data_IF_423315034800
#
_entry.id   IF_423315034800
#
_cell.length_a   1.000
_cell.length_b   1.000
_cell.length_c   1.000
_cell.angle_alpha   90.00
_cell.angle_beta   90.00
_cell.angle_gamma   90.00
#
_symmetry.space_group_name_H-M   'P 1'
#
loop_
_entity.id
_entity.type
_entity.pdbx_description
1 polymer ?
#
# COMPACT_ATOMS: atom_id res chain seq x y z
N UNK A 1 42.87 -24.40 -19.24
CA UNK A 1 41.52 -23.93 -19.23
C UNK A 1 41.26 -23.76 -17.96
N UNK A 2 40.86 -22.05 -17.97
CA UNK A 2 40.83 -21.63 -16.53
C UNK A 2 39.07 -21.56 -16.59
N UNK A 3 38.28 -22.36 -15.74
CA UNK A 3 36.46 -21.74 -15.84
C UNK A 3 36.31 -20.44 -15.61
N UNK A 4 35.53 -19.47 -15.95
CA UNK A 4 35.25 -18.05 -15.76
C UNK A 4 33.96 -18.67 -14.80
N UNK A 5 33.82 -18.13 -13.17
CA UNK A 5 32.93 -18.24 -12.60
C UNK A 5 31.93 -17.00 -13.05
N UNK A 6 30.76 -17.57 -13.01
CA UNK A 6 29.69 -17.00 -13.76
C UNK A 6 29.32 -16.16 -12.30
N UNK A 7 29.45 -14.73 -12.33
CA UNK A 7 29.42 -13.58 -11.62
C UNK A 7 27.78 -13.67 -11.44
N UNK A 8 26.79 -13.53 -10.39
CA UNK A 8 25.64 -13.01 -10.71
C UNK A 8 25.68 -11.75 -10.90
N UNK A 9 25.13 -10.64 -12.23
CA UNK A 9 24.97 -9.55 -12.32
C UNK A 9 24.08 -9.37 -11.05
N UNK A 10 24.84 -8.38 -10.51
CA UNK A 10 24.20 -7.05 -9.31
C UNK A 10 23.30 -6.65 -10.19
N UNK A 11 21.89 -7.34 -9.97
CA UNK A 11 20.74 -6.06 -10.74
C UNK A 11 20.90 -5.13 -9.56
N UNK A 12 21.17 -4.24 -10.63
CA UNK A 12 21.09 -2.79 -9.84
C UNK A 12 19.47 -2.43 -9.88
N UNK A 13 18.94 -3.09 -8.51
CA UNK A 13 17.38 -2.83 -8.32
C UNK A 13 17.28 -1.26 -8.09
N UNK A 14 16.91 -0.51 -9.03
CA UNK A 14 16.62 0.66 -9.00
C UNK A 14 15.21 0.50 -7.93
N UNK A 15 15.42 1.78 -6.95
CA UNK A 15 14.67 2.09 -5.97
C UNK A 15 13.47 2.70 -6.22
N UNK A 16 12.11 2.64 -6.52
CA UNK A 16 10.70 2.50 -7.06
C UNK A 16 10.76 4.03 -7.26
N UNK A 17 10.24 5.18 -7.73
CA UNK A 17 10.32 6.35 -7.08
C UNK A 17 8.66 6.03 -6.34
N UNK A 18 8.82 6.70 -5.32
CA UNK A 18 7.50 6.58 -4.62
C UNK A 18 6.65 7.46 -4.73
N UNK A 19 5.99 7.91 -6.43
CA UNK A 19 5.31 8.72 -6.99
C UNK A 19 4.20 9.02 -6.08
N UNK A 20 3.46 10.05 -5.37
CA UNK A 20 2.28 9.90 -4.60
C UNK A 20 1.14 10.85 -5.85
N UNK A 21 0.55 9.55 -6.09
CA UNK A 21 -0.42 10.28 -7.82
C UNK A 21 -2.22 10.58 -6.69
N UNK A 22 -2.46 12.18 -7.31
CA UNK A 22 -3.66 12.52 -6.96
C UNK A 22 -4.48 11.11 -6.98
N UNK A 23 -5.38 11.14 -5.89
CA UNK A 23 -6.42 9.86 -6.13
C UNK A 23 -7.63 10.17 -6.82
N UNK A 24 -7.94 11.16 -7.52
CA UNK A 24 -8.82 11.84 -8.58
C UNK A 24 -8.38 10.97 -9.76
N UNK A 25 -6.96 10.71 -9.97
CA UNK A 25 -6.27 10.45 -11.22
C UNK A 25 -6.50 8.62 -11.30
N UNK A 26 -5.99 8.40 -10.40
CA UNK A 26 -6.72 7.09 -9.80
C UNK A 26 -7.87 6.38 -10.11
N UNK A 27 -9.00 7.34 -9.36
CA UNK A 27 -10.71 6.65 -9.63
C UNK A 27 -10.99 6.80 -11.31
N UNK A 28 -9.92 7.99 -12.17
CA UNK A 28 -10.26 8.13 -13.46
C UNK A 28 -10.12 6.93 -14.08
N UNK A 29 -9.50 6.33 -13.55
CA UNK A 29 -9.24 4.83 -14.56
C UNK A 29 -10.58 4.12 -14.75
N UNK A 30 -10.64 3.81 -16.22
CA UNK A 30 -12.07 2.97 -16.80
C UNK A 30 -11.76 1.62 -16.06
N UNK A 31 -10.51 0.95 -16.18
CA UNK A 31 -10.84 -0.44 -16.15
C UNK A 31 -9.37 -1.05 -15.31
N UNK A 32 -9.75 -2.01 -14.86
CA UNK A 32 -8.03 -2.57 -14.05
C UNK A 32 -6.86 -2.69 -14.53
N UNK A 33 -6.69 -2.78 -16.27
CA UNK A 33 -5.60 -2.80 -17.05
C UNK A 33 -5.29 -1.39 -16.92
N UNK A 34 -6.19 -0.41 -16.82
CA UNK A 34 -5.66 1.25 -16.89
C UNK A 34 -5.05 1.17 -15.87
N UNK A 35 -5.59 1.44 -14.62
CA UNK A 35 -4.92 1.20 -13.09
C UNK A 35 -4.02 0.62 -12.94
N UNK A 36 -3.47 -0.74 -13.23
CA UNK A 36 -2.29 -1.71 -13.40
C UNK A 36 -1.17 -0.99 -14.46
N UNK A 37 -1.67 -0.83 -15.89
CA UNK A 37 -0.80 0.85 -16.21
C UNK A 37 -0.65 1.91 -15.91
N UNK A 38 -1.20 2.20 -15.18
CA UNK A 38 -1.03 3.52 -14.71
C UNK A 38 -0.17 3.25 -13.30
N UNK A 39 -0.04 1.73 -12.27
CA UNK A 39 0.60 1.73 -11.32
C UNK A 39 2.07 1.63 -11.66
N UNK A 40 1.87 0.94 -12.95
CA UNK A 40 3.44 0.47 -13.86
C UNK A 40 4.07 1.90 -14.15
N UNK A 41 3.81 2.93 -15.00
CA UNK A 41 4.27 4.07 -15.52
C UNK A 41 4.53 4.84 -13.99
N UNK A 42 3.73 5.53 -13.65
CA UNK A 42 4.16 5.72 -12.31
C UNK A 42 5.43 5.46 -11.18
N UNK A 43 5.72 3.72 -11.19
CA UNK A 43 6.90 3.59 -11.01
C UNK A 43 8.22 3.80 -11.11
N UNK A 44 8.35 4.34 -12.65
CA UNK A 44 9.58 4.26 -13.54
C UNK A 44 10.57 3.53 -13.88
N UNK A 45 9.85 1.66 -13.45
CA UNK A 45 10.81 0.68 -13.68
C UNK A 45 10.36 0.44 -15.20
N UNK A 46 10.75 -0.24 -16.04
CA UNK A 46 10.67 -0.96 -17.45
C UNK A 46 9.70 -2.50 -16.80
N UNK A 47 8.80 -2.37 -18.23
CA UNK A 47 7.87 -3.46 -18.10
C UNK A 47 8.63 -4.94 -17.31
N UNK A 48 9.61 -5.43 -18.24
CA UNK A 48 10.45 -5.98 -17.54
C UNK A 48 11.43 -6.63 -16.10
N UNK A 49 11.60 -5.18 -15.83
CA UNK A 49 11.82 -5.16 -14.49
C UNK A 49 10.76 -6.05 -13.34
N UNK A 50 9.67 -5.55 -13.84
CA UNK A 50 8.35 -6.02 -13.35
C UNK A 50 8.39 -7.22 -13.14
N UNK A 51 8.02 -7.68 -14.19
CA UNK A 51 7.33 -8.92 -14.49
C UNK A 51 8.63 -10.04 -14.27
N UNK A 52 9.99 -9.61 -14.27
CA UNK A 52 10.82 -10.82 -13.91
C UNK A 52 10.78 -10.75 -12.08
N UNK A 53 11.03 -9.70 -11.76
CA UNK A 53 11.04 -9.46 -9.92
C UNK A 53 9.47 -10.22 -9.72
N UNK A 54 8.42 -10.34 -10.51
CA UNK A 54 7.06 -11.50 -9.73
C UNK A 54 6.73 -12.33 -10.49
N UNK A 55 8.35 -13.26 -11.10
CA UNK A 55 8.16 -13.86 -11.66
C UNK A 55 7.14 -14.86 -12.30
N UNK A 56 6.05 -13.79 -12.88
CA UNK A 56 5.56 -14.01 -14.74
C UNK A 56 6.35 -13.67 -15.43
N UNK A 57 5.53 -14.20 -16.59
CA UNK A 57 5.73 -14.52 -18.19
C UNK A 57 5.60 -13.18 -18.66
N UNK A 58 6.18 -12.38 -19.99
CA UNK A 58 5.99 -10.98 -20.45
C UNK A 58 4.70 -11.19 -21.17
N UNK A 59 4.40 -12.13 -21.63
CA UNK A 59 2.51 -12.77 -22.28
C UNK A 59 1.72 -12.00 -21.40
N UNK A 60 1.86 -13.52 -20.34
CA UNK A 60 0.83 -12.78 -19.28
C UNK A 60 0.74 -11.14 -18.51
N UNK A 61 2.15 -10.81 -18.35
CA UNK A 61 2.04 -9.48 -18.14
C UNK A 61 1.26 -8.33 -19.31
N UNK A 62 1.57 -8.30 -20.53
CA UNK A 62 1.38 -7.88 -21.69
C UNK A 62 -0.22 -8.18 -21.60
N UNK A 63 -0.62 -9.12 -21.37
CA UNK A 63 -2.38 -9.60 -21.21
C UNK A 63 -2.79 -8.93 -19.74
N UNK A 64 -2.49 -8.79 -18.92
CA UNK A 64 -2.71 -8.07 -17.74
C UNK A 64 -3.34 -6.46 -18.50
N UNK A 65 -1.79 -5.47 -18.90
CA UNK A 65 -1.96 -4.55 -19.52
C UNK A 65 -3.06 -4.34 -20.47
N UNK A 66 -3.24 -5.21 -21.27
CA UNK A 66 -4.70 -5.02 -22.59
C UNK A 66 -5.96 -5.59 -21.81
N UNK A 67 -5.80 -5.95 -20.58
CA UNK A 67 -6.92 -6.24 -19.83
C UNK A 67 -7.66 -7.78 -20.10
N UNK A 68 -6.86 -8.59 -20.97
CA UNK A 68 -6.92 -9.69 -20.96
C UNK A 68 -6.69 -10.72 -20.09
N UNK A 69 -6.08 -10.42 -18.80
CA UNK A 69 -6.05 -11.00 -17.83
C UNK A 69 -5.74 -10.50 -16.83
N UNK A 70 -6.13 -10.75 -15.23
CA UNK A 70 -5.70 -9.81 -14.18
C UNK A 70 -4.29 -10.25 -13.39
N UNK A 71 -3.61 -9.44 -12.86
CA UNK A 71 -2.79 -9.82 -11.81
C UNK A 71 -3.34 -11.06 -10.33
N UNK A 72 -3.03 -11.85 -10.31
CA UNK A 72 -3.35 -12.88 -9.29
C UNK A 72 -3.19 -12.44 -7.46
N UNK A 73 -3.90 -12.34 -6.88
CA UNK A 73 -4.42 -11.76 -5.88
C UNK A 73 -3.06 -11.99 -5.22
N UNK A 74 -2.37 -12.76 -4.77
CA UNK A 74 -1.38 -13.35 -4.01
C UNK A 74 -0.51 -12.36 -4.43
N UNK A 75 -0.08 -12.13 -5.51
CA UNK A 75 1.10 -11.54 -5.75
C UNK A 75 0.72 -9.53 -5.88
N UNK A 76 -0.62 -9.33 -5.20
CA UNK A 76 -0.91 -7.58 -5.38
C UNK A 76 0.05 -7.06 -4.33
N UNK A 77 0.23 -7.57 -3.03
CA UNK A 77 1.70 -7.53 -2.22
C UNK A 77 2.76 -6.88 -2.80
N UNK A 78 3.55 -7.96 -3.20
CA UNK A 78 4.40 -8.38 -4.10
C UNK A 78 4.81 -7.02 -5.16
N UNK A 79 3.74 -7.19 -6.04
CA UNK A 79 3.85 -6.12 -6.56
C UNK A 79 3.63 -4.34 -6.24
N UNK A 80 2.81 -4.22 -5.36
CA UNK A 80 2.75 -2.95 -4.81
C UNK A 80 4.28 -2.16 -4.04
N UNK A 81 4.54 -3.28 -3.36
CA UNK A 81 6.01 -3.60 -2.85
C UNK A 81 7.56 -2.88 -4.07
N UNK A 82 7.02 -3.68 -5.19
CA UNK A 82 7.44 -3.30 -6.33
C UNK A 82 7.69 -2.13 -7.35
N UNK A 83 6.30 -1.60 -7.01
CA UNK A 83 6.37 -0.57 -8.29
C UNK A 83 6.29 0.83 -7.02
N UNK A 84 6.33 0.38 -5.64
CA UNK A 84 6.32 1.70 -4.62
C UNK A 84 5.33 2.33 -4.61
N UNK A 85 3.77 2.10 -5.06
CA UNK A 85 2.73 2.20 -5.31
C UNK A 85 1.29 1.39 -5.08
N UNK A 86 0.77 1.90 -4.63
CA UNK A 86 -1.19 1.57 -4.59
C UNK A 86 -1.97 1.48 -5.37
N UNK A 87 -1.96 1.64 -6.32
CA UNK A 87 -2.53 2.57 -7.41
C UNK A 87 -3.47 1.59 -7.90
N UNK A 88 -3.08 0.38 -8.30
CA UNK A 88 -4.05 -1.04 -8.21
C UNK A 88 -4.97 -0.97 -7.60
N UNK A 89 -4.55 -1.88 -5.90
CA UNK A 89 -5.72 -2.00 -4.86
C UNK A 89 -6.72 -0.56 -4.55
N UNK A 90 -5.74 0.73 -4.80
CA UNK A 90 -6.83 1.55 -4.42
C UNK A 90 -7.81 1.82 -5.77
N UNK A 91 -7.60 1.65 -6.87
CA UNK A 91 -8.64 1.62 -8.03
C UNK A 91 -9.52 0.59 -7.47
N UNK A 92 -9.72 -1.18 -7.41
CA UNK A 92 -10.03 -2.02 -6.94
C UNK A 92 -10.83 -1.30 -5.65
N UNK A 93 -10.83 -1.12 -4.70
CA UNK A 93 -11.21 -1.09 -3.44
C UNK A 93 -12.35 0.42 -3.83
N UNK A 94 -11.82 1.67 -4.62
CA UNK A 94 -12.81 2.23 -5.41
C UNK A 94 -14.00 1.57 -6.16
N UNK A 95 -13.81 0.70 -6.82
CA UNK A 95 -14.86 -0.12 -7.69
C UNK A 95 -16.10 -0.55 -6.49
N UNK A 96 -15.39 -1.17 -5.73
CA UNK A 96 -16.62 -1.66 -4.95
C UNK A 96 -17.08 -0.42 -3.68
N UNK A 97 -17.05 0.99 -3.79
CA UNK A 97 -17.46 1.54 -2.39
C UNK A 97 -16.89 1.84 -1.59
N UNK A 98 -15.19 1.51 -1.14
CA UNK A 98 -14.73 1.08 -0.61
C UNK A 98 -13.26 2.30 -0.54
N UNK A 99 -12.39 2.94 0.59
CA UNK A 99 -11.51 3.21 0.36
C UNK A 99 -9.99 2.13 1.24
N UNK A 100 -8.73 2.27 0.42
CA UNK A 100 -8.02 1.71 0.94
C UNK A 100 -7.50 2.19 2.44
N UNK A 101 -6.99 2.01 3.64
CA UNK A 101 -6.09 2.48 4.53
C UNK A 101 -5.31 1.76 5.25
N UNK A 102 -4.30 2.53 5.80
CA UNK A 102 -3.20 1.67 6.56
C UNK A 102 -3.65 0.85 7.68
N UNK A 103 -3.73 -0.24 7.62
CA UNK A 103 -3.54 -1.03 8.87
C UNK A 103 -2.85 -0.98 10.30
N UNK A 104 -3.76 -0.69 11.15
CA UNK A 104 -2.15 -0.37 12.27
C UNK A 104 -1.52 -1.18 12.83
N UNK A 105 -0.10 -1.31 12.79
CA UNK A 105 1.02 -2.37 13.11
C UNK A 105 0.27 -2.87 14.79
N UNK A 106 0.30 -3.88 14.98
CA UNK A 106 -0.27 -4.42 16.61
C UNK A 106 0.34 -3.65 17.66
N UNK A 107 1.64 -2.91 17.65
CA UNK A 107 2.03 -2.15 18.11
C UNK A 107 1.29 -0.77 18.15
N UNK A 108 0.77 0.22 17.80
CA UNK A 108 -0.07 1.20 17.07
C UNK A 108 -1.04 0.75 17.84
N UNK A 109 -2.01 -0.33 17.17
CA UNK A 109 -3.15 -0.51 17.85
C UNK A 109 -3.12 -0.73 19.41
N UNK A 110 -2.26 -1.49 19.92
CA UNK A 110 -1.79 -1.53 21.72
C UNK A 110 -1.77 -0.25 22.28
N UNK A 111 -0.54 0.85 21.53
CA UNK A 111 -0.21 2.23 22.27
C UNK A 111 -2.07 2.81 22.49
N UNK A 112 -2.80 2.57 21.09
CA UNK A 112 -3.92 3.59 21.45
C UNK A 112 -4.70 3.47 21.78
N UNK A 113 -4.98 1.45 22.21
CA UNK A 113 -5.87 1.25 23.43
C UNK A 113 -5.24 1.60 24.93
N UNK A 114 -3.79 1.65 25.57
CA UNK A 114 -3.60 2.54 26.69
C UNK A 114 -3.88 3.92 26.26
N UNK A 115 -3.83 4.70 25.17
CA UNK A 115 -3.92 5.96 25.51
C UNK A 115 -5.05 6.15 25.36
N UNK A 116 -5.89 5.50 24.99
CA UNK A 116 -7.76 6.10 25.35
C UNK A 116 -8.06 5.64 26.97
N UNK A 117 -7.44 4.33 27.42
CA UNK A 117 -7.71 4.10 29.02
C UNK A 117 -7.24 5.07 29.78
N UNK A 118 -6.14 5.55 28.91
CA UNK A 118 -5.24 6.72 30.22
C UNK A 118 -6.41 8.22 29.87
N UNK A 119 -6.68 8.60 29.07
CA UNK A 119 -7.59 9.87 28.97
C UNK A 119 -9.34 9.79 29.78
N UNK A 120 -9.90 8.17 29.58
CA UNK A 120 -10.92 8.12 30.08
C UNK A 120 -10.35 7.83 31.87
N UNK A 121 -9.05 7.22 32.34
CA UNK A 121 -9.06 7.33 33.62
C UNK A 121 -8.82 8.92 33.84
N UNK A 122 -7.57 10.03 33.48
CA UNK A 122 -7.54 11.29 33.49
C UNK A 122 -8.99 11.97 33.04
N UNK A 123 -9.86 11.81 32.42
CA UNK A 123 -11.39 12.43 32.54
C UNK A 123 -11.81 12.21 33.46
N UNK A 124 -12.44 10.71 34.49
CA UNK A 124 -12.37 10.27 35.55
C UNK A 124 -12.34 11.07 36.53
N UNK A 125 -10.50 11.02 36.70
CA UNK A 125 -10.08 11.80 37.93
C UNK A 125 -10.15 13.30 37.86
N UNK A 126 -10.39 13.76 36.42
CA UNK A 126 -10.89 15.54 36.60
C UNK A 126 -12.23 15.46 36.93
N UNK A 127 -13.20 14.72 36.69
CA UNK A 127 -14.23 14.85 37.06
C UNK A 127 -14.41 14.64 38.41
N UNK A 128 -14.01 13.22 39.30
CA UNK A 128 -13.61 13.08 41.12
C UNK A 128 -13.07 14.16 41.23
N UNK A 129 -12.11 15.18 40.63
CA UNK A 129 -11.51 16.13 41.81
C UNK A 129 -12.31 17.21 41.45
N UNK A 130 -13.21 17.73 40.74
CA UNK A 130 -14.34 18.72 40.18
C UNK A 130 -15.24 18.64 41.30
N UNK A 131 -16.00 17.23 41.22
CA UNK A 131 -16.94 16.69 42.74
C UNK A 131 -16.52 17.61 44.07
N UNK A 132 -15.32 16.37 44.23
CA UNK A 132 -15.01 16.60 45.91
C UNK A 132 -14.29 18.28 46.13
N UNK A 133 -13.95 18.71 45.11
CA UNK A 133 -13.70 20.06 45.25
C UNK A 133 -14.77 21.36 45.59
N UNK A 134 -16.57 20.66 45.22
CA UNK A 134 -17.85 21.55 45.29
C UNK A 134 -18.04 22.06 44.06
N UNK A 135 -17.12 22.25 43.16
CA UNK A 135 -16.70 23.04 41.47
C UNK A 135 -17.84 22.75 40.26
N UNK A 136 -18.85 21.46 40.77
CA UNK A 136 -19.48 20.95 39.76
C UNK A 136 -21.27 22.23 40.25
N UNK A 137 -21.39 22.71 39.33
CA UNK A 137 -22.38 23.90 39.38
C UNK A 137 -23.31 24.08 40.58
N UNK A 138 -24.31 24.84 40.63
CA UNK A 138 -25.34 25.26 41.05
C UNK A 138 -25.32 26.05 39.84
#
# INVERSE_FOLDING_TARGET
>A
MTQLVDQPELALVRAPHRGTVPLEMVRAQKTAAAAFTLACSVSGLEDKEIYLALGIDAGYFSNIKKGKATLQADLVSQFCELVGNTIYPEWSAYQVGCTLVMVKTEAERRAELAEQRAQAAEAENRLMRQLLQGRVAA
#
